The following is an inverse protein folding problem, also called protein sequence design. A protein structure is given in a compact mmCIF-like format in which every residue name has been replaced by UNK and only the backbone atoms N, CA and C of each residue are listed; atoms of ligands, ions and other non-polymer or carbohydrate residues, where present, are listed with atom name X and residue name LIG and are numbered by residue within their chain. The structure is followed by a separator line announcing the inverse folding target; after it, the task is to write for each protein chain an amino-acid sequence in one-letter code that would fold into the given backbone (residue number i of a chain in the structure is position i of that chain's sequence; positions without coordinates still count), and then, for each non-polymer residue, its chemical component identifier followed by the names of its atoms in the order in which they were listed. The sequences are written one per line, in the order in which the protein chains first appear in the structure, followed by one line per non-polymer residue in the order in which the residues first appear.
data_IF_210897761273
#
_entry.id   IF_210897761273
#
_cell.length_a   1.000
_cell.length_b   1.000
_cell.length_c   1.000
_cell.angle_alpha   90.00
_cell.angle_beta   90.00
_cell.angle_gamma   90.00
#
_symmetry.space_group_name_H-M   'P 1'
#
loop_
_entity.id
_entity.type
_entity.pdbx_description
1 polymer ?
#
# COMPACT_ATOMS: atom_id res chain seq x y z
N UNK A 1 2.51 15.51 1.09
CA UNK A 1 4.16 14.77 0.81
C UNK A 1 4.03 13.99 0.47
N UNK A 2 5.21 13.29 -0.43
CA UNK A 2 5.17 11.95 -1.02
C UNK A 2 5.92 10.76 0.22
N UNK A 3 5.21 9.81 0.27
CA UNK A 3 5.59 8.63 1.33
C UNK A 3 5.46 7.55 0.73
N UNK A 4 6.28 6.89 1.50
CA UNK A 4 6.26 5.05 1.07
C UNK A 4 5.67 4.34 2.15
N UNK A 5 4.99 3.15 1.98
CA UNK A 5 4.94 1.98 3.02
C UNK A 5 5.39 1.18 2.38
N UNK A 6 6.16 0.17 3.69
CA UNK A 6 7.22 -1.00 3.35
C UNK A 6 6.27 -1.99 4.15
N UNK A 7 5.79 -2.86 3.82
CA UNK A 7 5.14 -4.07 4.50
C UNK A 7 6.48 -5.45 3.94
N UNK A 8 6.30 -6.21 5.03
CA UNK A 8 7.67 -7.35 4.79
C UNK A 8 6.63 -8.47 5.04
N UNK A 9 7.42 -9.71 4.35
CA UNK A 9 6.48 -11.33 5.04
C UNK A 9 5.38 -11.16 4.16
N UNK A 10 4.55 -10.69 3.28
CA UNK A 10 3.69 -10.98 2.90
C UNK A 10 3.96 -11.76 1.51
N UNK A 11 2.75 -12.10 1.08
CA UNK A 11 2.93 -13.03 -0.51
C UNK A 11 3.88 -13.86 -0.82
N UNK A 12 4.87 -14.40 0.08
CA UNK A 12 6.03 -15.13 -0.19
C UNK A 12 5.13 -16.87 0.81
N UNK A 13 5.50 -17.66 0.16
CA UNK A 13 5.44 -19.12 0.25
C UNK A 13 3.64 -19.44 0.38
N UNK A 14 3.24 -18.81 -0.05
CA UNK A 14 1.28 -19.18 -0.06
C UNK A 14 0.72 -18.03 1.48
N UNK A 15 1.47 -17.92 1.95
CA UNK A 15 1.63 -17.13 3.47
C UNK A 15 0.82 -15.32 3.80
N UNK A 16 0.31 -15.07 4.49
CA UNK A 16 0.26 -13.91 4.54
C UNK A 16 -0.27 -12.81 3.35
N UNK A 17 -1.28 -13.60 2.34
CA UNK A 17 -1.98 -13.11 1.52
C UNK A 17 -2.22 -11.82 1.50
N UNK A 18 -2.02 -11.09 0.88
CA UNK A 18 -2.67 -9.37 0.69
C UNK A 18 -3.07 -9.30 -0.51
N UNK A 19 -4.24 -8.80 -1.47
CA UNK A 19 -5.10 -8.36 -2.43
C UNK A 19 -4.37 -6.85 -2.92
N UNK A 20 -3.28 -6.63 -3.97
CA UNK A 20 -2.61 -5.37 -3.87
C UNK A 20 -3.69 -4.18 -3.65
N UNK A 21 -4.60 -4.83 -5.07
CA UNK A 21 -5.90 -3.45 -4.93
C UNK A 21 -6.74 -3.37 -3.90
N UNK A 22 -7.10 -4.40 -2.79
CA UNK A 22 -7.76 -4.10 -1.92
C UNK A 22 -6.88 -3.32 -0.69
N UNK A 23 -5.67 -3.33 -0.91
CA UNK A 23 -4.38 -2.85 0.62
C UNK A 23 -4.57 -1.49 -0.22
N UNK A 24 -4.34 -1.18 -1.29
CA UNK A 24 -4.54 0.31 -1.87
C UNK A 24 -5.86 1.09 -2.08
N UNK A 25 -6.98 0.27 -1.91
CA UNK A 25 -8.17 0.73 -1.10
C UNK A 25 -8.45 1.20 0.19
N UNK A 26 -7.23 0.07 1.01
CA UNK A 26 -7.74 0.47 2.49
C UNK A 26 -7.07 2.00 2.24
N UNK A 27 -5.71 2.02 2.23
CA UNK A 27 -4.96 3.05 2.33
C UNK A 27 -5.81 5.02 1.65
N UNK A 28 -6.39 4.28 0.53
CA UNK A 28 -7.17 5.46 -0.07
C UNK A 28 -8.58 5.63 1.38
N UNK A 29 -9.35 4.86 1.59
CA UNK A 29 -9.92 5.11 2.57
C UNK A 29 -9.46 5.58 3.55
N UNK A 30 -8.17 5.52 3.92
CA UNK A 30 -7.68 6.46 4.83
C UNK A 30 -7.73 8.34 4.96
N UNK A 31 -8.02 8.36 3.35
CA UNK A 31 -7.68 9.83 3.23
C UNK A 31 -6.56 9.88 2.80
N UNK A 32 -5.94 9.12 2.21
CA UNK A 32 -4.55 9.17 1.29
C UNK A 32 -4.25 9.49 0.10
N UNK A 33 -3.93 10.16 -0.97
CA UNK A 33 -4.15 10.47 -2.49
C UNK A 33 -2.99 9.71 -3.27
N UNK A 34 -3.43 9.54 -4.28
CA UNK A 34 -2.16 9.15 -5.17
C UNK A 34 -1.58 7.74 -4.75
N UNK A 35 -2.72 6.82 -3.85
CA UNK A 35 -1.81 5.38 -3.65
C UNK A 35 -2.19 4.39 -4.61
N UNK A 36 -0.45 4.13 -5.03
CA UNK A 36 -0.02 3.09 -5.97
C UNK A 36 0.86 2.30 -5.34
N UNK A 37 0.52 1.05 -5.81
CA UNK A 37 1.49 0.05 -5.71
C UNK A 37 2.80 -0.40 -6.09
N UNK A 38 3.61 -1.04 -6.27
CA UNK A 38 4.96 -1.60 -6.90
C UNK A 38 5.14 -3.37 -6.33
N UNK A 39 4.38 -3.73 -7.59
CA UNK A 39 4.61 -5.17 -7.66
C UNK A 39 3.73 -6.25 -6.36
N UNK A 40 3.57 -7.15 -6.57
CA UNK A 40 2.70 -8.03 -5.30
C UNK A 40 4.24 -7.96 -4.13
N UNK A 41 4.79 -7.23 -3.61
CA UNK A 41 5.66 -6.97 -2.50
C UNK A 41 5.05 -6.61 -1.38
N UNK A 42 3.93 -5.64 -1.31
CA UNK A 42 3.34 -4.42 -0.30
C UNK A 42 4.11 -3.18 -0.10
N UNK A 43 4.54 -2.81 -0.94
CA UNK A 43 5.63 -1.85 -0.89
C UNK A 43 4.10 -0.62 -1.58
N UNK A 44 4.10 0.39 -1.06
CA UNK A 44 3.17 1.47 -1.61
C UNK A 44 3.87 2.95 -1.53
N UNK A 45 3.25 3.54 -2.32
CA UNK A 45 3.35 5.10 -2.74
C UNK A 45 1.99 5.94 -2.34
N UNK A 46 2.02 6.63 -1.70
CA UNK A 46 0.80 7.44 -1.23
C UNK A 46 0.95 8.77 -1.19
N UNK A 47 0.71 9.66 -1.12
CA UNK A 47 0.45 11.85 -0.57
C UNK A 47 -0.29 11.71 0.71
N UNK A 48 0.18 12.40 1.64
CA UNK A 48 -0.50 13.24 2.43
C UNK A 48 -0.09 14.38 2.39
N UNK A 49 -1.88 14.89 2.37
CA UNK A 49 -1.64 16.76 2.27
C UNK A 49 -2.28 16.53 4.05
N UNK A 50 -1.26 17.35 4.44
CA UNK A 50 -2.23 18.07 5.99
C UNK A 50 -2.16 19.59 5.35
N UNK A 51 -3.97 19.70 6.00
CA UNK A 51 -4.63 21.07 5.91
C UNK A 51 -3.95 22.02 6.78
#
# INVERSE_FOLDING_TARGET
MRYVLLLRGINVGGRNKIVMAELRQAVADLGYDKVETYINSGNLFFRFNQE
#
